data_IF_520924604875
#
_entry.id   IF_520924604875
#
_cell.length_a   1.000
_cell.length_b   1.000
_cell.length_c   1.000
_cell.angle_alpha   90.00
_cell.angle_beta   90.00
_cell.angle_gamma   90.00
#
_symmetry.space_group_name_H-M   'P 1'
#
loop_
_entity.id
_entity.type
_entity.pdbx_description
1 polymer ?
#
# COMPACT_ATOMS: atom_id res chain seq x y z
N UNK A 1 2.38 -13.22 11.40
CA UNK A 1 2.87 -12.57 11.16
C UNK A 1 2.53 -12.31 9.85
N UNK A 2 3.98 -13.33 9.02
CA UNK A 2 3.26 -13.27 7.44
C UNK A 2 2.12 -13.66 6.41
N UNK A 3 1.38 -14.81 7.57
CA UNK A 3 0.01 -14.81 7.02
C UNK A 3 -1.11 -13.73 6.78
N UNK A 4 -0.87 -12.76 7.95
CA UNK A 4 -1.79 -11.45 8.13
C UNK A 4 -1.31 -10.67 6.99
N UNK A 5 -0.08 -10.05 6.49
CA UNK A 5 0.81 -9.36 5.61
C UNK A 5 0.04 -10.18 4.39
N UNK A 6 0.43 -11.74 3.94
CA UNK A 6 -0.01 -11.77 2.54
C UNK A 6 -1.89 -12.06 2.57
N UNK A 7 -2.25 -11.82 3.47
CA UNK A 7 -4.44 -11.84 3.52
C UNK A 7 -4.41 -10.47 3.47
N UNK A 8 -3.36 -9.28 4.26
CA UNK A 8 -3.72 -7.72 3.52
C UNK A 8 -3.25 -7.07 2.21
N UNK A 9 -2.41 -8.06 2.04
CA UNK A 9 -1.63 -7.39 0.09
C UNK A 9 -2.30 -8.23 -0.78
N UNK A 10 -3.04 -9.39 -0.21
CA UNK A 10 -4.31 -9.94 -1.46
C UNK A 10 -5.30 -8.59 -1.30
N UNK A 11 -5.67 -8.85 -0.39
CA UNK A 11 -7.05 -7.96 0.23
C UNK A 11 -6.78 -6.40 -0.97
N UNK A 12 -5.34 -5.52 -0.67
CA UNK A 12 -4.54 -4.36 -1.25
C UNK A 12 -4.92 -5.14 -2.89
N UNK A 13 -4.07 -6.12 -3.39
CA UNK A 13 -4.62 -5.86 -5.00
C UNK A 13 -6.23 -5.82 -4.93
N UNK A 14 -6.75 -6.78 -4.45
CA UNK A 14 -8.29 -7.41 -5.06
C UNK A 14 -9.16 -5.52 -4.96
N UNK A 15 -8.37 -5.01 -3.78
CA UNK A 15 -9.55 -3.23 -3.66
C UNK A 15 -8.53 -2.65 -4.63
N UNK A 16 -7.55 -2.44 -4.88
CA UNK A 16 -6.76 -1.69 -5.71
C UNK A 16 -7.19 -1.91 -7.55
N UNK A 17 -7.55 -3.41 -8.09
CA UNK A 17 -8.05 -3.89 -9.01
C UNK A 17 -9.78 -3.16 -9.17
N UNK A 18 -10.79 -2.95 -7.88
CA UNK A 18 -11.96 -2.50 -7.77
C UNK A 18 -12.09 -1.07 -7.82
N UNK A 19 -10.81 -0.09 -7.45
CA UNK A 19 -11.16 0.95 -7.41
C UNK A 19 -10.47 1.16 -8.91
N UNK A 20 -9.60 0.76 -9.79
CA UNK A 20 -9.07 1.23 -10.72
C UNK A 20 -9.99 0.80 -11.98
N UNK A 21 -11.31 0.12 -12.40
CA UNK A 21 -12.67 0.00 -12.53
C UNK A 21 -13.46 1.11 -12.27
N UNK A 22 -13.69 1.26 -11.02
CA UNK A 22 -14.31 2.46 -10.29
C UNK A 22 -13.84 3.77 -11.12
N UNK A 23 -12.64 4.10 -10.50
CA UNK A 23 -11.77 5.66 -10.79
C UNK A 23 -11.78 5.52 -12.14
N UNK A 24 -11.80 4.66 -13.20
CA UNK A 24 -11.65 5.11 -15.08
C UNK A 24 -12.94 4.71 -15.09
N UNK A 25 -14.15 4.07 -14.99
CA UNK A 25 -15.43 4.41 -15.35
C UNK A 25 -16.25 5.32 -14.98
N UNK A 26 -16.46 5.51 -13.31
CA UNK A 26 -17.11 6.87 -12.76
C UNK A 26 -16.29 8.02 -12.67
N UNK A 27 -15.35 8.03 -13.05
CA UNK A 27 -14.69 9.63 -13.67
C UNK A 27 -14.09 9.98 -11.99
N UNK A 28 -13.49 9.47 -11.37
CA UNK A 28 -12.94 9.43 -9.87
C UNK A 28 -11.46 9.65 -10.14
N UNK A 29 -10.63 10.25 -11.06
CA UNK A 29 -9.11 10.04 -11.42
C UNK A 29 -8.23 10.16 -9.94
N UNK A 30 -8.54 10.49 -8.55
CA UNK A 30 -7.79 10.32 -7.36
C UNK A 30 -8.02 8.27 -6.98
N UNK A 31 -9.04 7.98 -7.30
CA UNK A 31 -9.72 6.48 -7.22
C UNK A 31 -8.17 5.72 -7.70
N UNK A 32 -8.57 6.42 -8.78
CA UNK A 32 -7.75 5.91 -10.12
C UNK A 32 -6.14 5.70 -9.74
N UNK A 33 -5.81 6.85 -9.24
CA UNK A 33 -4.64 6.61 -8.30
C UNK A 33 -4.26 6.21 -7.63
N UNK A 34 -5.22 6.17 -6.44
CA UNK A 34 -4.97 4.99 -5.27
C UNK A 34 -4.74 3.78 -5.82
N UNK A 35 -5.80 3.59 -6.63
CA UNK A 35 -5.74 1.50 -7.50
C UNK A 35 -3.75 1.88 -8.05
N UNK A 36 -3.31 2.78 -8.88
CA UNK A 36 -1.92 2.54 -9.33
C UNK A 36 -0.69 2.74 -8.52
N UNK A 37 -1.44 3.11 -6.80
CA UNK A 37 -0.36 3.02 -6.04
C UNK A 37 -0.52 2.18 -5.23
N UNK A 38 -1.73 1.63 -5.29
CA UNK A 38 -1.97 -0.09 -4.14
C UNK A 38 -1.51 -1.03 -4.78
N UNK A 39 -1.69 -1.26 -6.36
CA UNK A 39 -1.44 -2.60 -6.93
C UNK A 39 -0.27 -2.76 -6.76
N UNK A 40 0.90 -2.28 -7.05
CA UNK A 40 2.59 -2.46 -7.05
C UNK A 40 2.86 -2.44 -5.56
N UNK A 41 2.18 -1.84 -4.41
CA UNK A 41 2.66 -2.36 -2.97
C UNK A 41 2.23 -3.57 -2.55
N UNK A 42 0.84 -3.68 -3.13
CA UNK A 42 0.40 -5.30 -3.04
C UNK A 42 1.14 -6.35 -3.50
N UNK A 43 1.65 -6.42 -4.98
CA UNK A 43 2.59 -7.52 -5.45
C UNK A 43 3.76 -7.64 -4.58
N UNK A 44 4.89 -6.93 -4.13
CA UNK A 44 5.39 -6.30 -3.51
C UNK A 44 5.72 -7.00 -2.20
N UNK A 45 4.41 -6.79 -1.08
CA UNK A 45 4.35 -7.45 -0.13
C UNK A 45 4.19 -8.64 -0.23
N UNK A 46 2.95 -9.22 -1.54
CA UNK A 46 2.86 -10.71 -1.56
C UNK A 46 4.39 -11.05 -1.63
N UNK A 47 5.05 -10.81 -2.61
CA UNK A 47 7.14 -11.24 -2.62
C UNK A 47 7.45 -11.18 -1.60
N UNK A 48 7.65 -10.42 -0.74
CA UNK A 48 8.00 -10.83 0.59
C UNK A 48 7.55 -11.07 1.38
N UNK A 49 6.50 -11.21 1.49
CA UNK A 49 5.59 -12.58 2.58
C UNK A 49 5.77 -13.82 2.26
N UNK A 50 6.34 -13.92 0.88
CA UNK A 50 6.68 -15.03 0.38
C UNK A 50 7.95 -15.44 0.52
N UNK A 51 9.23 -15.02 -0.12
CA UNK A 51 10.09 -15.02 -0.58
C UNK A 51 11.23 -14.04 0.27
N UNK A 52 10.97 -13.58 1.17
CA UNK A 52 12.20 -12.75 1.85
C UNK A 52 12.76 -13.47 3.05
N UNK A 53 14.18 -13.15 3.42
CA UNK A 53 14.36 -14.08 4.57
C UNK A 53 13.54 -13.17 6.07
N UNK A 54 13.60 -14.06 7.27
CA UNK A 54 12.59 -13.65 8.25
C UNK A 54 13.15 -12.53 9.15
N UNK A 55 12.48 -11.26 9.24
CA UNK A 55 13.42 -10.45 10.22
C UNK A 55 12.53 -8.78 10.86
N UNK A 56 12.82 -8.60 11.74
CA UNK A 56 11.38 -7.23 12.59
C UNK A 56 11.68 -6.39 10.93
N UNK A 57 12.76 -6.23 10.55
CA UNK A 57 13.33 -4.90 9.54
C UNK A 57 12.35 -5.17 8.44
N UNK A 58 12.35 -6.32 8.03
CA UNK A 58 11.45 -6.63 6.74
C UNK A 58 9.94 -6.79 6.88
N UNK A 59 9.59 -6.98 8.33
CA UNK A 59 8.68 -6.93 8.60
C UNK A 59 7.97 -5.34 8.80
N UNK A 60 8.91 -4.56 9.06
CA UNK A 60 8.09 -3.09 9.48
C UNK A 60 8.41 -2.36 7.81
N UNK A 61 8.89 -2.84 6.97
CA UNK A 61 8.91 -2.20 5.80
C UNK A 61 7.89 -2.68 5.07
N UNK A 62 7.56 -3.98 5.20
CA UNK A 62 6.00 -4.87 4.64
C UNK A 62 4.85 -4.14 5.43
N UNK A 63 5.16 -3.72 6.34
CA UNK A 63 3.57 -3.08 7.26
C UNK A 63 3.43 -1.83 7.31
N UNK A 64 4.52 -1.45 6.98
CA UNK A 64 4.52 0.75 6.27
C UNK A 64 4.29 0.35 4.88
N UNK A 65 4.13 0.03 4.38
CA UNK A 65 3.84 0.30 2.78
C UNK A 65 2.22 -1.00 2.69
N UNK A 66 1.83 -1.48 3.77
CA UNK A 66 0.50 -2.26 3.64
C UNK A 66 -0.24 -0.69 3.96
N UNK A 67 -0.28 -0.20 5.46
CA UNK A 67 -0.55 0.60 6.34
C UNK A 67 -0.30 2.21 5.15
N UNK A 68 0.30 2.95 4.28
CA UNK A 68 0.29 3.46 3.84
C UNK A 68 -0.41 3.42 2.76
N UNK A 69 -0.47 2.35 2.11
CA UNK A 69 -1.18 2.21 0.69
C UNK A 69 -2.76 1.64 1.07
N UNK A 70 -2.96 1.11 2.17
CA UNK A 70 -4.67 1.69 2.33
C UNK A 70 -4.91 2.99 2.70
N UNK A 71 -4.00 3.93 4.02
CA UNK A 71 -4.37 4.94 4.21
C UNK A 71 -4.28 5.99 2.81
N UNK A 72 -3.22 5.92 1.98
CA UNK A 72 -3.54 6.80 0.88
C UNK A 72 -4.63 6.27 -0.41
N UNK A 73 -5.42 4.64 0.15
CA UNK A 73 -6.36 4.66 -0.80
C UNK A 73 -7.81 5.34 -0.56
N UNK A 74 -7.83 4.92 1.22
CA UNK A 74 -8.73 6.02 1.91
C UNK A 74 -8.81 7.07 2.00
N UNK A 75 -7.49 7.74 1.74
CA UNK A 75 -7.84 9.54 1.40
C UNK A 75 -8.22 9.76 0.29
N UNK A 76 -7.92 9.21 -1.14
CA UNK A 76 -7.93 9.76 -2.65
C UNK A 76 -9.36 9.24 -2.19
N UNK A 77 -10.36 8.42 -1.79
CA UNK A 77 -11.69 7.31 -1.91
C UNK A 77 -12.53 8.73 -1.38
N UNK A 78 -12.19 9.01 0.09
CA UNK A 78 -12.54 9.93 0.74
C UNK A 78 -13.20 11.05 0.42
N UNK A 79 -11.78 12.00 -0.46
CA UNK A 79 -12.03 12.90 -0.99
C UNK A 79 -12.36 13.30 -2.35
N UNK A 80 -12.32 12.32 -3.31
CA UNK A 80 -12.97 12.14 -4.38
C UNK A 80 -14.40 11.49 -5.01
N UNK A 81 -14.63 10.15 -4.28
CA UNK A 81 -15.43 9.88 -4.01
C UNK A 81 -16.88 10.33 -2.95
N UNK A 82 -16.80 10.98 -2.24
CA UNK A 82 -17.27 10.94 -1.24
C UNK A 82 -17.54 12.96 -1.13
N UNK A 83 -16.40 13.45 -1.50
CA UNK A 83 -15.90 14.74 -1.10
C UNK A 83 -15.56 14.97 0.46
N UNK A 84 -14.99 14.04 1.34
CA UNK A 84 -14.71 14.15 2.48
C UNK A 84 -13.02 14.59 2.45
N UNK A 85 -12.73 15.27 3.21
CA UNK A 85 -10.93 15.80 3.60
C UNK A 85 -11.04 14.85 4.41
N UNK A 86 -9.94 14.09 4.37
CA UNK A 86 -9.21 13.16 5.39
C UNK A 86 -7.88 14.23 6.56
N UNK A 87 -7.67 15.31 5.67
CA UNK A 87 -6.59 16.44 5.81
C UNK A 87 -5.52 15.95 5.52
N UNK A 88 -4.34 15.96 6.75
CA UNK A 88 -2.78 15.61 5.43
C UNK A 88 -2.66 13.83 5.87
N UNK A 89 -3.40 13.19 5.54
CA UNK A 89 -3.35 11.56 5.47
C UNK A 89 -2.80 10.93 4.43
N UNK A 90 -3.24 11.57 3.19
CA UNK A 90 -2.35 11.38 2.10
C UNK A 90 -1.15 11.19 1.81
N UNK A 91 -0.15 12.85 2.36
CA UNK A 91 1.00 12.92 2.73
C UNK A 91 1.40 11.73 3.55
N UNK A 92 1.05 11.87 4.96
CA UNK A 92 1.92 10.82 5.75
C UNK A 92 1.90 9.67 5.06
N UNK A 93 0.57 8.70 4.53
CA UNK A 93 0.69 7.97 3.85
C UNK A 93 2.13 7.45 2.83
N UNK A 94 1.83 8.56 1.95
CA UNK A 94 2.75 8.94 1.13
C UNK A 94 5.02 8.50 1.64
N UNK A 95 4.62 9.58 2.87
CA UNK A 95 5.57 9.32 3.46
C UNK A 95 6.10 7.57 3.85
N UNK A 96 5.21 7.13 4.38
CA UNK A 96 5.03 5.95 5.15
C UNK A 96 5.30 4.78 3.96
N UNK A 97 4.98 4.68 2.90
CA UNK A 97 5.19 4.23 1.31
C UNK A 97 6.83 4.17 0.94
N UNK A 98 7.23 5.72 1.21
CA UNK A 98 8.72 5.85 1.12
C UNK A 98 9.52 4.90 1.80
N UNK A 99 8.95 5.03 3.43
CA UNK A 99 9.77 4.52 4.20
C UNK A 99 9.98 3.31 4.47
N UNK A 100 9.04 2.68 4.18
CA UNK A 100 8.81 1.46 3.92
C UNK A 100 9.54 0.38 2.54
N UNK A 101 9.69 0.82 1.21
CA UNK A 101 10.68 1.01 0.30
C UNK A 101 12.34 1.32 1.01
N UNK A 102 12.47 2.22 1.78
CA UNK A 102 13.77 2.57 2.09
C UNK A 102 14.21 1.55 3.26
N UNK A 103 13.40 0.90 4.32
CA UNK A 103 13.52 -0.29 5.17
C UNK A 103 13.55 -1.38 4.07
N UNK A 104 12.96 -1.67 3.21
CA UNK A 104 13.51 -3.10 2.54
C UNK A 104 14.67 -3.18 1.84
N UNK A 105 15.02 -1.49 1.38
CA UNK A 105 16.07 -1.83 1.07
C UNK A 105 17.57 -1.75 1.91
N UNK A 106 17.39 -1.25 3.10
CA UNK A 106 18.13 -1.56 4.01
C UNK A 106 18.13 -3.09 4.49
N UNK A 107 16.88 -3.35 4.87
CA UNK A 107 17.17 -4.98 5.42
C UNK A 107 17.81 -6.10 4.32
N UNK A 108 17.55 -5.58 2.55
CA UNK A 108 18.03 -6.24 2.00
C UNK A 108 19.75 -6.31 1.92
N UNK A 109 20.03 -4.83 2.66
CA UNK A 109 21.78 -4.95 2.64
C UNK A 109 22.12 -5.40 3.70
N UNK A 110 21.44 -5.68 4.91
CA UNK A 110 21.96 -6.55 6.05
C UNK A 110 21.37 -7.88 6.21
N UNK A 111 20.42 -8.26 4.98
CA UNK A 111 20.26 -10.14 4.73
C UNK A 111 21.31 -10.46 4.03
N UNK A 112 22.53 -10.62 5.11
CA UNK A 112 23.60 -11.55 3.89
C UNK A 112 23.27 -13.09 4.84
#
# INVERSE_FOLDING_TARGET
>A
MRRALLVLAALLGAVSVAMAAIGSHGGYPRVTLAAWIGLPHAVLVVAVALHAPRGWVMLAGASAMLLGAYAFAASMVSLDAWTISLGPVAPVAGLMLMAGWLTLAFAGLRSR
#
